data_IF_232163657359
#
_entry.id   IF_232163657359
#
_cell.length_a   1.000
_cell.length_b   1.000
_cell.length_c   1.000
_cell.angle_alpha   90.00
_cell.angle_beta   90.00
_cell.angle_gamma   90.00
#
_symmetry.space_group_name_H-M   'P 1'
#
loop_
_entity.id
_entity.type
_entity.pdbx_description
1 polymer ?
#
# COMPACT_ATOMS: atom_id res chain seq x y z
N UNK A 1 -11.96 1.07 17.60
CA UNK A 1 -11.01 0.60 18.13
C UNK A 1 -9.53 0.46 16.81
N UNK A 2 -8.73 0.89 16.74
CA UNK A 2 -7.65 1.21 15.80
C UNK A 2 -7.18 -0.32 15.17
N UNK A 3 -6.50 -1.32 16.03
CA UNK A 3 -6.42 -2.54 15.74
C UNK A 3 -7.40 -3.17 14.99
N UNK A 4 -8.89 -3.33 15.37
CA UNK A 4 -9.84 -4.06 14.52
C UNK A 4 -9.84 -3.02 12.91
N UNK A 5 -9.72 -2.23 12.82
CA UNK A 5 -9.91 -1.34 12.13
C UNK A 5 -8.31 -1.58 11.16
N UNK A 6 -7.27 -1.78 11.64
CA UNK A 6 -6.34 -2.25 10.49
C UNK A 6 -6.37 -3.86 9.95
N UNK A 7 -6.69 -4.42 11.21
CA UNK A 7 -7.11 -5.65 10.38
C UNK A 7 -8.53 -5.89 9.32
N UNK A 8 -9.50 -5.66 9.43
CA UNK A 8 -10.37 -4.78 8.62
C UNK A 8 -9.75 -4.18 7.43
N UNK A 9 -8.86 -3.43 7.18
CA UNK A 9 -7.91 -3.12 6.00
C UNK A 9 -7.41 -3.76 5.30
N UNK A 10 -6.66 -4.41 6.17
CA UNK A 10 -5.85 -5.89 5.63
C UNK A 10 -6.57 -6.80 4.73
N UNK A 11 -8.19 -7.28 5.44
CA UNK A 11 -8.95 -7.79 4.90
C UNK A 11 -9.39 -7.55 3.55
N UNK A 12 -9.28 -6.25 3.39
CA UNK A 12 -10.13 -5.39 2.23
C UNK A 12 -9.59 -5.12 1.19
N UNK A 13 -7.97 -5.47 1.38
CA UNK A 13 -7.21 -4.75 0.49
C UNK A 13 -6.47 -6.83 0.05
N UNK A 14 -7.28 -7.51 0.70
CA UNK A 14 -7.07 -8.66 0.39
C UNK A 14 -5.45 -9.07 0.44
N UNK A 15 -4.84 -8.65 1.30
CA UNK A 15 -3.88 -8.83 1.73
C UNK A 15 -2.95 -10.01 2.02
N UNK A 16 -4.33 -11.43 2.20
CA UNK A 16 -3.62 -13.03 2.35
C UNK A 16 -3.25 -13.72 0.73
N UNK A 17 -3.68 -12.91 0.00
CA UNK A 17 -3.46 -12.93 -1.82
C UNK A 17 -1.97 -12.95 -1.91
N UNK A 18 -1.21 -12.04 -0.89
CA UNK A 18 -0.16 -11.46 -1.47
C UNK A 18 1.17 -12.10 -0.24
N UNK A 19 0.81 -12.00 0.78
CA UNK A 19 2.01 -12.53 1.50
C UNK A 19 1.74 -13.72 2.77
N UNK A 20 2.34 -14.18 3.66
CA UNK A 20 1.76 -15.30 4.07
C UNK A 20 1.46 -14.90 5.18
N UNK A 21 1.12 -16.01 5.98
CA UNK A 21 -0.26 -15.61 7.48
C UNK A 21 0.77 -15.36 8.46
N UNK A 22 2.37 -15.15 8.86
CA UNK A 22 3.29 -15.16 9.44
C UNK A 22 3.80 -13.38 9.57
N UNK A 23 3.73 -13.02 8.21
CA UNK A 23 3.53 -12.11 7.50
C UNK A 23 2.65 -10.79 8.18
N UNK A 24 1.60 -11.18 8.39
CA UNK A 24 -0.18 -10.67 8.51
C UNK A 24 0.20 -10.23 9.98
N UNK A 25 0.70 -11.55 11.08
CA UNK A 25 0.97 -11.34 12.47
C UNK A 25 1.99 -10.60 12.65
N UNK A 26 3.02 -10.71 11.95
CA UNK A 26 4.18 -9.40 11.97
C UNK A 26 3.56 -7.95 11.54
N UNK A 27 2.87 -7.57 10.39
CA UNK A 27 2.90 -6.07 10.14
C UNK A 27 1.72 -5.83 11.00
N UNK A 28 0.27 -6.96 12.03
CA UNK A 28 -0.25 -6.33 13.14
C UNK A 28 0.13 -6.14 14.41
N UNK A 29 1.34 -6.67 14.61
CA UNK A 29 1.67 -6.59 15.70
C UNK A 29 2.93 -5.33 15.42
N UNK A 30 3.31 -4.64 14.50
CA UNK A 30 4.01 -3.41 14.52
C UNK A 30 2.85 -2.55 14.25
N UNK A 31 1.90 -2.51 13.79
CA UNK A 31 0.78 -1.47 13.91
C UNK A 31 0.43 -1.34 15.44
N UNK A 32 0.30 -2.62 16.13
CA UNK A 32 0.11 -1.80 17.47
C UNK A 32 0.37 -1.80 18.07
N UNK A 33 2.67 -1.83 18.31
CA UNK A 33 3.12 -1.03 18.71
C UNK A 33 3.30 -0.05 18.04
N UNK A 34 3.15 0.79 17.14
CA UNK A 34 2.80 2.33 16.23
C UNK A 34 2.07 2.78 17.57
N UNK A 35 0.67 2.36 17.92
CA UNK A 35 0.01 3.08 18.19
C UNK A 35 0.18 3.35 20.19
N UNK A 36 0.93 2.10 20.47
CA UNK A 36 1.08 2.33 21.90
C UNK A 36 2.12 2.22 22.32
N UNK A 37 3.83 2.37 21.74
CA UNK A 37 5.17 2.91 22.07
C UNK A 37 5.92 2.78 20.63
N UNK A 38 6.18 3.74 20.27
CA UNK A 38 6.18 4.30 18.58
C UNK A 38 7.70 3.56 18.79
N UNK A 39 8.63 3.83 19.85
CA UNK A 39 10.42 3.38 19.71
C UNK A 39 10.16 2.08 19.51
N UNK A 40 9.41 1.40 20.69
CA UNK A 40 9.35 -0.36 20.74
C UNK A 40 8.97 -0.89 19.14
N UNK A 41 7.66 -0.51 18.40
CA UNK A 41 7.72 -0.19 16.44
C UNK A 41 9.23 -0.41 16.22
N UNK A 42 9.83 1.02 16.65
CA UNK A 42 11.13 0.82 15.60
C UNK A 42 12.29 -0.37 16.04
N UNK A 43 12.32 -0.66 17.42
CA UNK A 43 12.91 -1.72 17.42
C UNK A 43 12.82 -3.02 17.37
N UNK A 44 11.55 -3.19 16.54
CA UNK A 44 10.83 -4.51 16.21
C UNK A 44 11.20 -4.34 14.60
N UNK A 45 10.91 -3.14 13.73
CA UNK A 45 10.80 -2.95 12.01
C UNK A 45 12.26 -3.25 12.19
N UNK A 46 13.61 -2.63 12.72
CA UNK A 46 14.85 -2.86 12.85
C UNK A 46 15.18 -3.89 12.94
N UNK A 47 14.68 -5.43 13.84
CA UNK A 47 14.85 -6.35 14.11
C UNK A 47 14.59 -7.30 13.03
N UNK A 48 12.96 -7.11 12.49
CA UNK A 48 12.71 -7.59 11.51
C UNK A 48 13.77 -7.41 9.78
N UNK A 49 14.34 -6.27 9.73
CA UNK A 49 15.08 -6.21 8.71
C UNK A 49 14.28 -4.82 7.78
N UNK A 50 13.41 -4.18 8.23
CA UNK A 50 12.48 -2.90 7.47
C UNK A 50 13.11 -1.75 7.22
N UNK A 51 13.70 -1.31 8.52
CA UNK A 51 14.62 -0.28 8.15
C UNK A 51 15.78 0.04 9.09
N UNK A 52 17.06 1.04 8.77
CA UNK A 52 18.00 0.70 9.59
C UNK A 52 18.04 1.25 10.37
N UNK A 53 18.72 1.23 11.49
CA UNK A 53 18.95 1.54 12.65
C UNK A 53 19.59 3.37 12.57
N UNK A 54 19.89 3.47 11.74
CA UNK A 54 20.76 4.91 11.33
C UNK A 54 19.64 5.70 10.74
N UNK A 55 18.29 5.78 10.40
CA UNK A 55 17.47 6.06 9.52
C UNK A 55 16.59 7.24 10.67
N UNK A 56 16.13 7.71 10.23
CA UNK A 56 15.77 9.37 11.16
C UNK A 56 13.70 8.75 10.86
N UNK A 57 13.31 8.49 12.21
CA UNK A 57 12.17 7.62 12.73
C UNK A 57 11.28 8.27 13.51
N UNK A 58 9.77 8.48 12.42
CA UNK A 58 8.80 9.14 13.14
C UNK A 58 7.54 8.33 12.48
N UNK A 59 6.37 8.57 13.55
CA UNK A 59 4.64 8.27 13.46
C UNK A 59 4.47 8.02 11.49
N UNK A 60 4.40 9.09 11.21
CA UNK A 60 4.31 8.91 9.36
C UNK A 60 5.44 7.99 8.20
N UNK A 61 6.77 7.95 9.14
CA UNK A 61 7.65 6.92 8.27
C UNK A 61 7.45 5.70 9.01
N UNK A 62 7.05 5.51 9.93
CA UNK A 62 6.45 4.09 10.14
C UNK A 62 5.20 3.73 9.61
N UNK A 63 3.84 4.46 9.42
CA UNK A 63 2.76 4.19 8.51
C UNK A 63 3.57 3.75 7.13
N UNK A 64 4.20 4.90 6.42
CA UNK A 64 4.83 5.04 5.16
C UNK A 64 4.81 3.27 4.87
N UNK A 65 6.29 2.78 5.95
CA UNK A 65 6.76 1.65 6.03
C UNK A 65 6.11 0.33 6.21
N UNK A 66 4.83 0.62 7.01
CA UNK A 66 4.38 -0.61 6.92
C UNK A 66 3.28 -0.72 5.55
N UNK A 67 2.82 0.38 5.03
CA UNK A 67 2.10 0.22 3.69
C UNK A 67 3.14 -0.34 2.62
N UNK A 68 4.31 0.04 2.40
CA UNK A 68 4.96 -0.22 1.13
C UNK A 68 6.29 -1.66 1.89
N UNK A 69 5.52 -2.37 3.24
CA UNK A 69 6.82 -3.75 2.91
C UNK A 69 5.68 -4.82 3.45
N UNK A 70 4.13 -4.00 3.79
CA UNK A 70 3.57 -5.11 3.74
C UNK A 70 2.01 -5.61 3.35
N UNK A 71 1.94 -4.22 2.60
CA UNK A 71 0.51 -4.13 1.84
C UNK A 71 0.29 -4.48 0.14
N UNK A 72 1.23 -4.94 -0.45
CA UNK A 72 1.53 -5.41 -1.64
C UNK A 72 1.35 -4.09 -2.43
N UNK A 73 2.41 -2.95 -2.38
CA UNK A 73 2.55 -1.48 -2.54
C UNK A 73 3.27 -1.75 -3.95
N UNK A 74 2.86 -1.46 -5.18
CA UNK A 74 4.12 -0.90 -6.05
C UNK A 74 4.49 0.14 -5.69
N UNK A 75 5.83 0.16 -5.93
CA UNK A 75 6.71 1.27 -5.91
C UNK A 75 7.91 2.03 -6.63
N UNK A 76 7.60 3.03 -7.30
CA UNK A 76 8.18 3.33 -8.92
C UNK A 76 8.75 5.31 -8.55
N UNK A 77 9.62 5.53 -9.36
CA UNK A 77 10.09 6.88 -9.24
C UNK A 77 8.46 7.73 -9.67
N UNK A 78 8.76 8.91 -10.13
CA UNK A 78 7.96 9.72 -10.98
C UNK A 78 7.66 9.55 -12.39
N UNK A 79 8.57 9.16 -13.10
CA UNK A 79 9.03 8.44 -14.36
C UNK A 79 8.21 6.97 -13.97
N UNK A 80 7.15 6.79 -14.68
CA UNK A 80 6.83 5.44 -14.38
C UNK A 80 7.91 4.47 -15.51
N UNK A 81 7.94 3.19 -15.16
CA UNK A 81 8.32 2.19 -15.60
C UNK A 81 7.85 1.36 -15.91
N UNK A 82 6.64 1.49 -17.65
CA UNK A 82 5.13 0.60 -17.29
C UNK A 82 5.75 -1.17 -17.40
N UNK A 83 6.70 -1.73 -18.00
CA UNK A 83 6.89 -2.82 -17.89
C UNK A 83 6.98 -3.25 -16.60
N UNK A 84 7.63 -2.80 -15.47
CA UNK A 84 6.97 -2.81 -14.06
C UNK A 84 6.04 -2.80 -13.60
N UNK A 85 5.16 -1.40 -13.86
CA UNK A 85 3.52 -1.42 -13.27
C UNK A 85 2.78 -2.50 -14.01
N UNK A 86 2.60 -2.78 -15.56
CA UNK A 86 2.00 -3.78 -15.99
C UNK A 86 2.15 -4.92 -15.18
N UNK A 87 3.28 -5.29 -15.02
CA UNK A 87 3.95 -6.54 -14.71
C UNK A 87 2.87 -6.67 -12.92
N UNK A 88 3.01 -6.10 -12.33
CA UNK A 88 2.62 -5.62 -10.78
C UNK A 88 0.81 -6.14 -11.61
N UNK A 89 0.20 -4.98 -11.98
CA UNK A 89 -1.04 -4.93 -12.51
C UNK A 89 -1.54 -6.49 -13.04
N UNK A 90 -0.75 -7.10 -13.65
CA UNK A 90 -1.20 -7.85 -14.06
C UNK A 90 -1.18 -9.29 -13.49
N UNK A 91 -0.50 -9.30 -12.17
CA UNK A 91 -0.44 -10.64 -10.96
C UNK A 91 -1.26 -9.78 -10.07
N UNK A 92 -1.62 -8.99 -9.60
CA UNK A 92 -2.79 -8.10 -8.81
C UNK A 92 -4.12 -8.40 -9.76
N UNK A 93 -4.35 -8.17 -10.69
CA UNK A 93 -5.78 -8.45 -11.28
C UNK A 93 -6.65 -9.47 -11.93
N UNK A 94 -5.09 -10.83 -11.81
CA UNK A 94 -4.87 -11.97 -12.06
C UNK A 94 -5.34 -12.27 -13.98
N UNK A 95 -5.24 -11.20 -14.67
CA UNK A 95 -5.49 -11.06 -15.86
C UNK A 95 -4.26 -10.20 -16.40
N UNK A 96 -4.42 -10.48 -17.71
CA UNK A 96 -3.31 -9.67 -18.14
C UNK A 96 -3.68 -8.15 -19.00
N UNK A 97 -2.62 -7.57 -18.60
CA UNK A 97 -2.96 -5.59 -18.12
C UNK A 97 -2.06 -5.32 -18.62
N UNK A 98 -2.01 -4.12 -19.64
CA UNK A 98 -1.27 -3.46 -20.66
C UNK A 98 -1.66 -2.32 -20.35
N UNK A 99 -0.54 -0.87 -19.94
CA UNK A 99 -0.87 0.25 -20.38
C UNK A 99 0.71 0.65 -20.76
N UNK A 100 0.59 1.76 -22.13
CA UNK A 100 1.68 2.61 -22.18
C UNK A 100 1.89 3.39 -21.49
N UNK A 101 2.95 4.69 -22.17
CA UNK A 101 3.28 6.26 -22.13
C UNK A 101 2.58 6.86 -22.28
N UNK A 102 2.08 6.66 -23.64
CA UNK A 102 1.59 7.00 -24.32
C UNK A 102 -0.18 7.64 -24.24
N UNK A 103 -0.41 6.46 -23.41
CA UNK A 103 -2.43 6.05 -22.67
C UNK A 103 -1.91 7.09 -21.67
N UNK A 104 -0.98 6.58 -20.89
CA UNK A 104 -1.11 7.09 -19.62
C UNK A 104 -0.17 8.88 -18.69
N UNK A 105 0.73 8.91 -19.52
CA UNK A 105 1.49 10.29 -19.68
C UNK A 105 2.11 10.37 -18.36
N UNK A 106 2.31 9.12 -17.24
CA UNK A 106 2.90 9.15 -15.65
C UNK A 106 1.49 9.75 -15.09
N UNK A 107 0.31 9.70 -14.84
CA UNK A 107 -0.56 10.29 -14.91
C UNK A 107 -1.38 9.12 -14.05
N UNK A 108 -1.49 9.07 -12.64
CA UNK A 108 -2.31 8.31 -12.11
C UNK A 108 -3.86 7.92 -12.31
N UNK A 109 -4.12 9.30 -12.57
CA UNK A 109 -5.84 9.08 -12.70
C UNK A 109 -5.88 8.06 -14.22
N UNK A 110 -5.27 8.31 -15.07
CA UNK A 110 -5.89 7.68 -16.16
C UNK A 110 -4.97 6.10 -16.05
N UNK A 111 -4.38 5.66 -15.09
CA UNK A 111 -3.85 4.46 -15.07
C UNK A 111 -5.02 3.94 -14.56
N UNK A 112 -5.69 4.44 -13.22
CA UNK A 112 -6.55 4.22 -12.02
C UNK A 112 -8.05 4.02 -13.27
N UNK A 113 -7.83 4.56 -14.00
CA UNK A 113 -8.99 4.75 -14.87
C UNK A 113 -9.25 3.32 -15.76
N UNK A 114 -8.29 2.83 -16.74
CA UNK A 114 -7.95 1.90 -17.03
C UNK A 114 -7.99 0.43 -16.50
N UNK A 115 -7.92 0.45 -15.43
CA UNK A 115 -7.72 -0.54 -14.62
C UNK A 115 -9.62 -1.07 -13.92
N UNK A 116 -10.15 0.40 -13.47
CA UNK A 116 -11.49 -0.10 -13.56
C UNK A 116 -12.31 -0.23 -14.81
N UNK A 117 -12.00 0.38 -15.67
CA UNK A 117 -12.59 0.06 -17.25
C UNK A 117 -12.53 -1.42 -17.30
N UNK A 118 -11.36 -2.31 -17.38
CA UNK A 118 -10.82 -3.67 -17.76
C UNK A 118 -11.20 -4.96 -16.15
N UNK A 119 -11.21 -4.20 -15.41
CA UNK A 119 -11.36 -5.32 -13.70
C UNK A 119 -12.02 -4.44 -12.60
N UNK A 120 -12.77 -5.75 -12.23
CA UNK A 120 -13.25 -5.53 -11.19
C UNK A 120 -12.33 -4.59 -9.81
N UNK A 121 -11.20 -4.32 -10.43
CA UNK A 121 -10.13 -3.43 -9.53
C UNK A 121 -10.62 -2.24 -9.64
N UNK A 122 -9.66 -1.27 -8.23
CA UNK A 122 -9.36 -0.29 -8.80
C UNK A 122 -7.92 -0.12 -7.89
N UNK A 123 -7.59 1.02 -8.36
CA UNK A 123 -5.60 1.84 -7.63
C UNK A 123 -6.42 2.80 -6.34
N UNK A 124 -5.41 3.09 -5.83
CA UNK A 124 -5.19 3.66 -4.29
C UNK A 124 -3.98 3.90 -4.57
N UNK A 125 -3.83 5.61 -4.31
CA UNK A 125 -2.39 6.27 -4.42
C UNK A 125 -1.89 6.39 -2.88
N UNK A 126 -0.62 6.13 -2.86
CA UNK A 126 -0.41 5.94 -1.57
C UNK A 126 0.52 7.72 -1.59
N UNK A 127 0.35 8.43 -0.72
CA UNK A 127 1.15 10.10 -0.69
C UNK A 127 2.38 9.70 0.17
N UNK A 128 3.45 9.87 -0.30
CA UNK A 128 4.73 9.85 0.22
C UNK A 128 5.15 11.04 0.49
N UNK A 129 4.52 11.95 0.38
CA UNK A 129 5.07 13.29 0.89
C UNK A 129 6.20 14.45 -0.37
N UNK A 130 6.26 12.72 -1.38
CA UNK A 130 7.63 13.35 -2.52
C UNK A 130 6.73 13.24 -4.04
N UNK A 131 7.70 12.98 -5.19
CA UNK A 131 7.38 12.82 -6.24
C UNK A 131 7.13 11.05 -6.48
N UNK A 132 7.67 10.68 -6.02
CA UNK A 132 7.34 8.95 -5.86
C UNK A 132 5.86 8.24 -6.76
N UNK A 133 5.97 7.53 -6.95
CA UNK A 133 4.18 7.05 -7.12
C UNK A 133 4.39 5.61 -6.79
N UNK A 134 3.87 5.50 -5.85
CA UNK A 134 3.16 4.02 -5.00
C UNK A 134 1.63 3.91 -4.85
N UNK A 135 1.79 2.72 -5.49
CA UNK A 135 0.10 2.36 -5.52
C UNK A 135 -0.42 0.99 -4.83
N UNK A 136 -1.85 0.71 -4.21
CA UNK A 136 -2.33 -0.31 -3.98
C UNK A 136 -3.26 -1.05 -4.88
N UNK A 137 -3.60 -1.54 -4.79
CA UNK A 137 -4.59 -2.34 -5.64
C UNK A 137 -6.10 -3.18 -4.89
N UNK A 138 -6.99 -3.05 -4.93
CA UNK A 138 -7.95 -3.63 -4.14
C UNK A 138 -9.19 -3.23 -4.78
N UNK A 139 -10.54 -3.92 -4.64
CA UNK A 139 -11.97 -4.41 -5.47
C UNK A 139 -12.66 -3.14 -5.45
N UNK A 140 -13.22 -2.76 -6.53
CA UNK A 140 -14.46 -1.51 -6.92
C UNK A 140 -14.96 -1.07 -5.45
N UNK A 141 -15.45 -1.84 -4.90
CA UNK A 141 -15.97 -2.53 -4.11
C UNK A 141 -15.92 -1.93 -2.55
N UNK A 142 -14.51 -2.33 -2.69
CA UNK A 142 -14.10 -2.11 -1.10
C UNK A 142 -13.37 -0.88 -1.13
N UNK A 143 -13.41 0.07 -2.21
CA UNK A 143 -12.54 1.47 -1.97
C UNK A 143 -13.21 2.56 -0.73
N UNK A 144 -14.50 2.58 -1.33
CA UNK A 144 -15.11 3.68 -0.50
C UNK A 144 -14.95 3.32 1.45
N UNK A 145 -14.84 2.04 1.47
CA UNK A 145 -14.36 1.76 3.39
C UNK A 145 -13.33 1.58 3.55
N UNK A 146 -12.23 1.60 2.00
CA UNK A 146 -10.80 1.35 2.88
C UNK A 146 -10.21 2.85 2.98
N UNK A 147 -10.61 3.76 2.09
CA UNK A 147 -10.84 5.13 2.22
C UNK A 147 -10.95 5.82 3.84
N UNK A 148 -12.57 5.29 3.97
CA UNK A 148 -12.75 5.57 5.18
C UNK A 148 -11.78 5.18 6.55
N UNK A 149 -11.51 4.26 6.47
CA UNK A 149 -10.46 3.72 7.29
C UNK A 149 -9.52 4.23 7.92
N UNK A 150 -8.68 4.63 6.06
CA UNK A 150 -7.05 5.24 6.05
C UNK A 150 -7.64 6.87 7.01
N UNK A 151 -8.37 6.84 6.55
CA UNK A 151 -8.96 8.39 7.21
C UNK A 151 -8.81 8.66 8.95
N UNK A 152 -9.97 7.62 9.12
CA UNK A 152 -10.13 7.48 10.57
C UNK A 152 -8.45 7.05 11.20
N UNK A 153 -7.41 6.13 10.60
CA UNK A 153 -6.28 6.04 10.89
C UNK A 153 -4.98 7.04 10.62
N UNK A 154 -5.63 8.12 9.52
CA UNK A 154 -4.24 8.58 9.82
C UNK A 154 -3.51 7.81 8.41
N UNK A 155 -3.67 7.09 7.55
CA UNK A 155 -2.85 6.89 6.84
C UNK A 155 -2.49 6.82 5.46
N UNK A 156 -1.66 6.90 4.81
CA UNK A 156 -1.73 8.08 3.28
C UNK A 156 -1.83 7.30 2.28
N UNK A 157 -3.36 6.86 2.41
CA UNK A 157 -3.90 6.05 1.12
C UNK A 157 -5.36 7.27 0.79
N UNK A 158 -5.17 7.14 -0.51
CA UNK A 158 -6.22 8.19 -0.70
C UNK A 158 -6.85 7.55 -2.59
N UNK A 159 -7.67 8.21 -2.71
CA UNK A 159 -8.59 7.61 -3.74
C UNK A 159 -7.56 7.57 -5.44
#
# INVERSE_FOLDING_TARGET
NQDALFDELLMLLETKKYIKAKYIKQVKSLYKWLNKDLEKCREKMIAFGDIYEDEDFDEEYAKLELIRSYLHCYQDDWKIDYDSLNHFLSEALEQTFEITFEEAQHEFARIKNKVETESDYTLLYVDTGCDNFYCLVCPKSAETRIIEIADILNLPINH
#
